data_IF_938543316055
#
_entry.id   IF_938543316055
#
_cell.length_a   1.000
_cell.length_b   1.000
_cell.length_c   1.000
_cell.angle_alpha   90.00
_cell.angle_beta   90.00
_cell.angle_gamma   90.00
#
_symmetry.space_group_name_H-M   'P 1'
#
loop_
_entity.id
_entity.type
_entity.pdbx_description
1 polymer ?
#
# COMPACT_ATOMS: atom_id res chain seq x y z
N UNK A 1 -8.28 16.94 2.15
CA UNK A 1 -8.86 15.51 1.75
C UNK A 1 -8.84 15.39 0.52
N UNK A 2 -7.90 14.59 -0.50
CA UNK A 2 -7.47 14.62 -1.91
C UNK A 2 -8.91 13.19 -1.65
N UNK A 3 -9.77 13.84 -2.51
CA UNK A 3 -11.07 12.59 -3.36
C UNK A 3 -10.72 12.58 -4.90
N UNK A 4 -11.88 11.40 -5.40
CA UNK A 4 -11.68 10.83 -6.44
C UNK A 4 -11.95 12.27 -7.54
N UNK A 5 -13.12 13.15 -6.82
CA UNK A 5 -13.43 14.36 -7.72
C UNK A 5 -12.31 15.58 -8.05
N UNK A 6 -11.31 14.77 -7.38
CA UNK A 6 -10.29 15.88 -7.76
C UNK A 6 -9.22 15.54 -9.06
N UNK A 7 -9.57 14.39 -9.09
CA UNK A 7 -8.85 13.94 -10.40
C UNK A 7 -9.53 14.62 -11.45
N UNK A 8 -8.66 15.25 -12.39
CA UNK A 8 -9.21 16.03 -13.64
C UNK A 8 -8.86 14.56 -14.75
N UNK A 9 -7.74 14.36 -14.99
CA UNK A 9 -7.19 13.80 -15.90
C UNK A 9 -6.42 12.29 -15.45
N UNK A 10 -6.74 11.20 -16.44
CA UNK A 10 -5.62 10.06 -16.27
C UNK A 10 -5.93 9.66 -17.26
N UNK A 11 -4.44 8.58 -17.39
CA UNK A 11 -4.68 7.68 -18.61
C UNK A 11 -5.12 6.14 -17.96
N UNK A 12 -6.01 5.62 -19.05
CA UNK A 12 -6.39 3.70 -18.33
C UNK A 12 -5.52 2.66 -19.57
N UNK A 13 -4.78 1.92 -19.35
CA UNK A 13 -4.09 0.94 -19.91
C UNK A 13 -4.77 -0.46 -19.51
N UNK A 14 -5.19 -1.34 -20.11
CA UNK A 14 -5.21 -2.52 -20.07
C UNK A 14 -4.13 -3.56 -20.37
N UNK A 15 -3.62 -4.55 -19.62
CA UNK A 15 -2.63 -5.23 -20.15
C UNK A 15 -2.67 -6.57 -19.09
N UNK A 16 -2.61 -7.69 -20.42
CA UNK A 16 -2.47 -8.86 -19.69
C UNK A 16 -0.76 -9.84 -18.94
N UNK A 17 0.01 -8.82 -18.50
CA UNK A 17 1.08 -9.11 -18.09
C UNK A 17 1.60 -7.52 -17.40
N UNK A 18 2.26 -7.68 -16.28
CA UNK A 18 2.88 -6.63 -15.53
C UNK A 18 4.08 -6.13 -16.32
N UNK A 19 4.34 -4.93 -15.99
CA UNK A 19 5.59 -4.35 -16.31
C UNK A 19 6.65 -4.87 -16.19
N UNK A 20 7.79 -4.94 -17.02
CA UNK A 20 9.05 -6.10 -17.32
C UNK A 20 9.42 -6.02 -16.11
N UNK A 21 10.08 -4.13 -15.60
CA UNK A 21 11.03 -3.67 -14.41
C UNK A 21 10.64 -4.23 -12.88
N UNK A 22 9.25 -4.62 -12.90
CA UNK A 22 8.20 -5.29 -11.87
C UNK A 22 8.16 -6.87 -11.79
N UNK A 23 8.92 -7.43 -12.75
CA UNK A 23 8.86 -8.89 -13.11
C UNK A 23 9.24 -9.39 -12.22
N UNK A 24 8.84 -10.67 -11.39
CA UNK A 24 9.45 -11.30 -10.12
C UNK A 24 10.13 -10.72 -8.93
N UNK A 25 9.44 -9.27 -8.75
CA UNK A 25 9.57 -8.50 -7.55
C UNK A 25 8.66 -8.89 -6.85
N UNK A 26 9.05 -9.01 -5.31
CA UNK A 26 8.35 -9.78 -4.34
C UNK A 26 7.52 -9.10 -3.79
N UNK A 27 6.68 -9.24 -3.00
CA UNK A 27 5.29 -8.43 -1.62
C UNK A 27 6.05 -7.75 -0.76
N UNK A 28 7.12 -8.61 -0.54
CA UNK A 28 7.78 -8.37 0.51
C UNK A 28 8.75 -6.95 0.68
N UNK A 29 9.30 -7.06 -0.26
CA UNK A 29 10.12 -5.98 -1.39
C UNK A 29 9.24 -4.23 -1.34
N UNK A 30 8.06 -4.29 -1.47
CA UNK A 30 7.24 -3.49 -1.36
C UNK A 30 7.58 -2.44 -0.30
N UNK A 31 7.68 -1.16 -0.68
CA UNK A 31 7.41 0.05 0.43
C UNK A 31 5.77 0.72 0.84
N UNK A 32 6.21 0.19 2.43
CA UNK A 32 4.96 0.41 3.05
C UNK A 32 4.76 1.68 4.38
N UNK A 33 3.36 2.19 4.10
CA UNK A 33 3.29 3.32 4.69
C UNK A 33 2.86 3.21 6.43
N UNK A 34 2.92 1.83 6.44
CA UNK A 34 2.25 1.60 8.29
C UNK A 34 3.66 0.73 8.81
N UNK A 35 3.67 1.21 9.99
CA UNK A 35 3.89 0.38 11.50
C UNK A 35 2.82 0.12 11.92
N UNK A 36 3.55 -1.19 13.20
CA UNK A 36 2.62 -1.90 14.05
C UNK A 36 2.64 -1.11 15.06
N UNK A 37 4.09 -1.44 15.08
CA UNK A 37 4.54 -0.70 16.84
C UNK A 37 5.82 0.23 16.61
N UNK A 38 6.16 0.66 18.03
CA UNK A 38 6.89 2.12 17.77
C UNK A 38 8.05 1.51 18.57
N UNK A 39 8.15 -0.19 18.80
CA UNK A 39 9.23 -0.46 20.03
C UNK A 39 10.64 -0.75 19.43
N UNK A 40 11.00 -0.39 18.64
CA UNK A 40 12.05 -0.33 17.43
C UNK A 40 12.98 1.18 16.93
N UNK A 41 13.63 1.63 17.62
CA UNK A 41 14.49 3.14 16.82
C UNK A 41 13.80 3.23 15.03
N UNK A 42 14.13 2.29 14.51
CA UNK A 42 13.60 2.07 13.10
C UNK A 42 11.90 2.62 12.84
N UNK A 43 11.04 1.94 13.62
CA UNK A 43 9.50 2.08 13.60
C UNK A 43 9.67 3.55 14.21
N UNK A 44 9.97 4.25 14.88
CA UNK A 44 10.28 4.94 16.01
C UNK A 44 10.35 6.47 15.01
N UNK A 45 11.58 6.33 14.13
CA UNK A 45 11.72 7.05 13.05
C UNK A 45 10.90 7.45 11.82
N UNK A 46 10.33 5.89 11.80
CA UNK A 46 9.17 5.55 10.45
C UNK A 46 7.74 6.75 11.10
N UNK A 47 7.92 6.72 12.27
CA UNK A 47 6.59 7.58 12.91
C UNK A 47 6.91 8.77 12.72
N UNK A 48 7.71 9.20 13.13
CA UNK A 48 8.13 10.64 13.37
C UNK A 48 8.18 11.56 11.95
N UNK A 49 8.94 10.80 11.04
CA UNK A 49 8.96 11.15 9.38
C UNK A 49 7.60 11.32 8.76
N UNK A 50 6.75 10.46 9.57
CA UNK A 50 5.17 10.32 9.18
C UNK A 50 4.89 11.53 9.25
N UNK A 51 4.98 11.78 10.71
CA UNK A 51 4.42 13.17 11.53
C UNK A 51 5.05 14.34 10.94
N UNK A 52 5.81 14.75 10.60
CA UNK A 52 6.76 15.80 9.62
C UNK A 52 5.87 16.09 8.87
N UNK A 53 5.53 15.07 7.53
CA UNK A 53 4.61 15.24 6.42
C UNK A 53 3.15 15.24 6.64
N UNK A 54 2.49 15.45 7.94
CA UNK A 54 1.55 15.54 8.20
C UNK A 54 0.48 14.21 8.39
N UNK A 55 1.37 13.11 8.26
CA UNK A 55 0.73 11.68 7.92
C UNK A 55 0.14 11.10 10.14
N UNK A 56 -1.15 11.48 10.06
CA UNK A 56 -1.32 10.86 11.74
C UNK A 56 -1.76 9.61 11.80
N UNK A 57 -1.95 8.80 10.97
CA UNK A 57 -2.28 7.23 10.74
C UNK A 57 -1.20 6.62 9.86
N UNK A 58 0.23 6.75 10.77
CA UNK A 58 1.19 5.91 10.05
C UNK A 58 1.05 4.83 10.87
N UNK A 59 0.54 4.21 12.28
CA UNK A 59 0.15 3.22 12.85
C UNK A 59 -1.21 2.74 12.01
N UNK A 60 -0.69 1.42 11.91
CA UNK A 60 -1.58 0.18 11.91
C UNK A 60 -2.74 0.80 12.61
N UNK A 61 -4.08 1.03 12.00
CA UNK A 61 -5.37 1.08 12.57
C UNK A 61 -6.13 1.98 13.06
N UNK A 62 -4.91 2.85 13.53
CA UNK A 62 -4.68 4.38 14.66
C UNK A 62 -5.67 5.46 13.87
N UNK A 63 -6.59 5.21 12.65
CA UNK A 63 -7.53 5.71 11.88
C UNK A 63 -8.68 5.78 12.62
N UNK A 64 -9.14 4.56 13.66
CA UNK A 64 -10.31 4.15 14.22
C UNK A 64 -10.46 3.78 15.65
N UNK A 65 -9.95 5.89 16.10
CA UNK A 65 -9.69 5.52 17.90
C UNK A 65 -11.08 5.12 18.07
N UNK A 66 -12.48 5.18 17.87
CA UNK A 66 -13.72 5.28 18.50
C UNK A 66 -13.69 3.42 18.65
N UNK A 67 -12.88 2.56 17.92
CA UNK A 67 -13.13 0.87 18.52
C UNK A 67 -12.17 0.88 19.67
N UNK A 68 -11.15 0.88 19.64
CA UNK A 68 -9.53 0.42 20.23
C UNK A 68 -8.93 1.39 21.25
N UNK A 69 -8.96 1.43 22.22
CA UNK A 69 -8.41 2.24 23.96
C UNK A 69 -6.86 1.96 23.05
N UNK A 70 -6.25 1.02 23.10
CA UNK A 70 -4.94 0.84 23.06
C UNK A 70 -4.49 0.55 21.82
N UNK A 71 -3.05 0.54 21.19
CA UNK A 71 -2.53 0.05 20.23
C UNK A 71 -2.44 -1.67 19.75
N UNK A 72 -2.50 -1.68 21.25
CA UNK A 72 -2.55 -3.72 20.83
C UNK A 72 -4.03 -4.40 20.73
N UNK A 73 -4.56 -3.27 21.32
CA UNK A 73 -6.00 -3.75 20.60
C UNK A 73 -6.57 -3.24 18.89
N UNK A 74 -6.10 -2.22 18.96
CA UNK A 74 -6.07 -1.95 17.53
C UNK A 74 -5.33 -3.05 16.36
N UNK A 75 -3.78 -3.34 16.55
CA UNK A 75 -2.96 -4.51 15.94
C UNK A 75 -4.04 -5.65 15.94
N UNK A 76 -4.70 -6.10 17.05
CA UNK A 76 -5.10 -7.27 17.29
C UNK A 76 -6.77 -7.10 16.73
N UNK A 77 -7.38 -6.09 15.99
CA UNK A 77 -8.30 -6.08 15.49
C UNK A 77 -8.02 -6.13 13.66
N UNK A 78 -6.73 -5.83 13.07
CA UNK A 78 -6.30 -5.52 12.33
C UNK A 78 -5.45 -6.89 11.44
N UNK A 79 -4.87 -7.77 12.65
CA UNK A 79 -4.90 -9.11 12.81
C UNK A 79 -5.71 -9.91 12.08
N UNK A 80 -6.84 -9.81 13.16
CA UNK A 80 -8.14 -10.15 12.66
C UNK A 80 -9.19 -9.83 11.13
N UNK A 81 -9.14 -8.49 10.89
CA UNK A 81 -9.23 -8.57 9.65
C UNK A 81 -8.80 -9.09 8.54
N UNK A 82 -7.37 -9.02 8.95
CA UNK A 82 -5.85 -10.21 7.94
C UNK A 82 -6.31 -11.48 8.10
N UNK A 83 -6.66 -12.14 8.91
CA UNK A 83 -6.86 -13.39 9.10
C UNK A 83 -8.54 -13.61 8.09
N UNK A 84 -9.67 -12.69 8.32
CA UNK A 84 -10.64 -13.13 7.68
C UNK A 84 -10.25 -13.24 6.33
N UNK A 85 -9.35 -11.98 5.92
CA UNK A 85 -9.36 -12.11 4.15
C UNK A 85 -8.55 -13.49 3.74
N UNK A 86 -7.39 -14.30 4.59
CA UNK A 86 -6.69 -15.16 4.43
C UNK A 86 -7.78 -16.41 4.80
N UNK A 87 -8.75 -16.48 5.14
CA UNK A 87 -9.49 -17.83 5.39
C UNK A 87 -10.74 -17.42 4.37
N UNK A 88 -11.39 -16.21 3.64
CA UNK A 88 -12.01 -16.36 2.36
C UNK A 88 -11.43 -16.54 1.13
N UNK A 89 -9.98 -16.64 1.16
CA UNK A 89 -9.31 -16.62 0.13
C UNK A 89 -9.31 -15.07 -0.87
N UNK A 90 -7.78 -14.46 -0.24
CA UNK A 90 -7.39 -13.20 -0.80
C UNK A 90 -7.69 -12.94 -2.31
N UNK A 91 -8.80 -12.57 -2.93
CA UNK A 91 -8.66 -12.54 -4.09
C UNK A 91 -8.90 -10.88 -4.58
N UNK A 92 -8.87 -10.08 -3.88
CA UNK A 92 -9.20 -8.36 -3.77
C UNK A 92 -7.27 -7.55 -4.64
N UNK A 93 -7.76 -7.74 -5.72
CA UNK A 93 -6.41 -6.50 -6.08
C UNK A 93 -5.63 -6.16 -5.82
N UNK A 94 -4.11 -6.08 -5.63
CA UNK A 94 -2.96 -5.19 -4.77
C UNK A 94 -2.63 -4.15 -5.74
N UNK A 95 -3.04 -2.95 -5.14
CA UNK A 95 -2.99 -1.55 -5.60
C UNK A 95 -1.15 -1.36 -5.43
N UNK A 96 -0.70 -1.65 -6.25
CA UNK A 96 0.50 -0.89 -6.65
C UNK A 96 1.06 -0.21 -7.00
N UNK A 97 1.86 0.88 -6.36
CA UNK A 97 1.73 1.97 -6.63
C UNK A 97 3.43 2.75 -6.90
N UNK A 98 3.41 3.47 -8.50
CA UNK A 98 5.05 3.87 -8.59
C UNK A 98 4.84 5.41 -8.53
N UNK A 99 5.95 6.17 -7.47
CA UNK A 99 6.37 7.18 -7.26
C UNK A 99 6.96 7.99 -7.75
N UNK A 100 6.84 9.10 -7.99
CA UNK A 100 7.91 10.01 -8.79
C UNK A 100 9.41 9.64 -8.41
N UNK A 101 9.59 9.56 -7.54
CA UNK A 101 10.84 8.88 -6.68
C UNK A 101 11.55 8.00 -7.02
N UNK A 102 10.69 6.94 -7.93
CA UNK A 102 11.10 6.03 -8.62
C UNK A 102 10.97 4.84 -8.03
N UNK A 103 10.21 5.13 -6.46
CA UNK A 103 9.98 3.47 -5.46
C UNK A 103 8.15 2.82 -5.79
N UNK A 104 8.69 1.48 -5.43
CA UNK A 104 7.39 0.57 -5.45
C UNK A 104 7.07 0.37 -4.02
N UNK A 105 5.44 1.00 -3.96
CA UNK A 105 4.69 0.24 -2.88
C UNK A 105 3.59 -0.15 -3.23
N UNK A 106 3.33 -0.92 -1.74
CA UNK A 106 1.86 -1.41 -1.57
C UNK A 106 0.96 -0.33 -1.04
N UNK A 107 -0.22 0.20 -1.80
CA UNK A 107 -0.82 0.90 -0.79
C UNK A 107 -2.31 0.34 -0.22
N UNK A 108 -2.91 -0.78 -0.60
CA UNK A 108 -3.20 -1.61 0.25
C UNK A 108 -3.02 -2.90 0.96
N UNK A 109 -2.06 -2.86 2.13
CA UNK A 109 -1.01 -3.09 3.06
C UNK A 109 -2.10 -4.67 3.59
N UNK A 110 -3.18 -4.66 4.11
CA UNK A 110 -3.73 -5.78 4.75
C UNK A 110 -4.00 -6.91 3.04
N UNK A 111 -4.31 -6.36 2.33
CA UNK A 111 -4.51 -7.07 1.26
C UNK A 111 -3.35 -7.94 1.13
N UNK A 112 -2.05 -7.16 1.13
CA UNK A 112 -0.25 -7.39 1.10
C UNK A 112 -0.42 -8.52 1.82
N UNK A 113 -0.46 -8.36 3.16
CA UNK A 113 0.08 -9.35 3.82
C UNK A 113 -0.96 -10.43 3.87
N UNK A 114 -2.08 -10.09 3.15
CA UNK A 114 -3.17 -11.48 3.33
C UNK A 114 -2.21 -12.40 2.27
N UNK A 115 -2.18 -12.05 1.16
CA UNK A 115 -1.67 -12.54 0.11
C UNK A 115 -0.40 -13.38 0.38
N UNK A 116 0.56 -12.75 1.08
CA UNK A 116 1.74 -13.02 1.73
C UNK A 116 1.35 -14.47 2.71
N UNK A 117 0.69 -14.14 3.61
CA UNK A 117 0.02 -15.21 4.62
C UNK A 117 -0.42 -16.60 4.05
N UNK A 118 -1.52 -16.55 2.66
CA UNK A 118 -1.86 -17.79 1.84
C UNK A 118 -0.64 -18.09 1.12
N UNK A 119 -0.01 -17.37 0.68
CA UNK A 119 1.18 -17.94 -0.25
C UNK A 119 2.64 -18.22 -0.13
N UNK A 120 2.82 -17.61 1.29
CA UNK A 120 4.04 -17.84 1.50
C UNK A 120 5.22 -16.22 1.13
N UNK A 121 6.60 -15.94 1.99
CA UNK A 121 7.31 -15.19 1.86
C UNK A 121 7.92 -14.93 -0.12
N UNK A 122 7.59 -15.74 -0.24
CA UNK A 122 8.44 -15.84 -2.30
C UNK A 122 7.33 -15.35 -2.92
N UNK A 123 5.92 -14.92 -2.59
CA UNK A 123 4.81 -14.65 -3.46
C UNK A 123 5.66 -12.97 -4.09
N UNK A 124 5.56 -12.83 -5.82
CA UNK A 124 6.23 -11.67 -6.35
C UNK A 124 4.49 -11.11 -6.13
N UNK A 125 4.68 -9.91 -7.50
CA UNK A 125 3.19 -8.95 -7.78
C UNK A 125 2.73 -9.42 -8.92
N UNK A 126 3.60 -10.76 -9.63
CA UNK A 126 2.72 -11.75 -10.50
C UNK A 126 1.76 -12.75 -10.39
N UNK A 127 2.41 -13.05 -9.35
CA UNK A 127 1.40 -14.22 -8.48
C UNK A 127 -0.03 -13.55 -8.01
N UNK A 128 -0.07 -13.07 -7.69
CA UNK A 128 -1.64 -12.19 -7.17
C UNK A 128 -2.00 -11.21 -8.19
N UNK A 129 -3.44 -10.85 -7.73
CA UNK A 129 -4.45 -10.12 -8.98
C UNK A 129 -3.36 -8.45 -8.61
N UNK A 130 -3.58 -7.92 -8.92
CA UNK A 130 -2.80 -6.74 -8.67
C UNK A 130 -3.20 -5.67 -10.48
N UNK A 131 -3.19 -4.19 -9.84
CA UNK A 131 -3.36 -3.26 -11.07
C UNK A 131 -1.87 -1.96 -10.16
N UNK A 132 -1.51 -1.15 -11.50
CA UNK A 132 -0.49 -0.33 -11.34
C UNK A 132 -1.22 1.01 -11.08
N UNK A 133 -0.52 1.96 -10.37
CA UNK A 133 -0.86 3.65 -10.59
C UNK A 133 0.04 3.95 -10.30
N UNK A 134 0.54 4.43 -12.20
CA UNK A 134 2.04 5.40 -12.31
C UNK A 134 1.77 6.49 -11.96
N UNK A 135 2.91 7.31 -11.23
CA UNK A 135 2.99 8.59 -11.06
C UNK A 135 4.17 9.96 -11.74
N UNK A 136 4.99 8.50 -12.83
CA UNK A 136 6.49 9.33 -13.15
C UNK A 136 5.97 9.80 -14.41
N UNK A 137 5.02 9.75 -15.15
CA UNK A 137 4.62 10.55 -15.69
C UNK A 137 3.71 11.93 -16.07
N UNK A 138 3.57 12.51 -16.64
CA UNK A 138 2.28 14.23 -16.67
C UNK A 138 1.19 13.78 -16.05
N UNK A 139 0.51 12.71 -16.72
CA UNK A 139 -0.61 12.74 -15.98
C UNK A 139 -0.52 10.80 -15.50
N UNK A 140 -0.93 10.78 -13.84
CA UNK A 140 -1.41 9.17 -13.56
C UNK A 140 -1.85 8.55 -14.65
N UNK A 141 -1.27 7.20 -14.85
CA UNK A 141 -1.72 5.89 -15.32
C UNK A 141 -2.33 4.65 -14.81
N UNK A 142 -3.34 4.61 -14.85
CA UNK A 142 -3.75 2.98 -14.34
C UNK A 142 -3.58 2.33 -15.17
N UNK A 143 -2.66 1.24 -14.74
CA UNK A 143 -2.56 -0.33 -15.60
C UNK A 143 -3.27 -1.17 -14.98
N UNK A 144 -4.35 -1.42 -15.74
CA UNK A 144 -4.90 -2.93 -15.06
C UNK A 144 -4.38 -3.87 -15.61
N UNK A 145 -4.47 -4.89 -14.84
CA UNK A 145 -3.80 -6.50 -15.02
C UNK A 145 -4.80 -7.16 -14.81
N UNK A 146 -5.14 -7.81 -16.41
CA UNK A 146 -6.05 -9.07 -16.19
C UNK A 146 -7.34 -8.90 -15.62
N UNK A 147 -8.18 -7.33 -15.91
CA UNK A 147 -9.40 -6.72 -15.85
C UNK A 147 -9.40 -6.71 -14.19
N UNK A 148 -8.22 -6.56 -13.68
CA UNK A 148 -7.88 -6.18 -11.84
C UNK A 148 -9.03 -4.77 -11.59
N UNK A 149 -8.59 -3.74 -12.27
CA UNK A 149 -9.75 -2.32 -12.29
C UNK A 149 -11.12 -2.53 -12.56
N UNK A 150 -11.96 -2.51 -11.60
CA UNK A 150 -13.37 -2.13 -12.37
C UNK A 150 -13.77 -0.74 -13.32
N UNK A 151 -14.33 -1.59 -14.48
CA UNK A 151 -14.87 -0.20 -15.36
C UNK A 151 -15.73 1.01 -14.71
N UNK A 152 -15.31 1.45 -14.02
CA UNK A 152 -15.78 2.59 -13.14
C UNK A 152 -15.08 3.80 -12.99
N UNK A 153 -15.40 4.55 -13.84
CA UNK A 153 -14.43 6.37 -13.67
C UNK A 153 -14.38 6.29 -12.21
N UNK A 154 -15.18 6.41 -11.30
CA UNK A 154 -15.50 7.01 -9.79
C UNK A 154 -14.37 6.00 -9.54
N UNK A 155 -14.48 4.79 -9.65
CA UNK A 155 -13.36 3.82 -8.67
C UNK A 155 -12.15 4.20 -8.99
N UNK A 156 -12.16 4.19 -10.52
CA UNK A 156 -11.12 4.44 -11.18
C UNK A 156 -10.42 5.92 -10.16
N UNK A 157 -10.66 6.93 -10.35
CA UNK A 157 -10.41 8.38 -9.71
C UNK A 157 -10.19 8.36 -7.96
N UNK A 158 -10.78 7.16 -7.62
CA UNK A 158 -10.92 7.02 -6.29
C UNK A 158 -9.35 6.26 -5.93
N UNK A 159 -9.12 5.25 -6.33
CA UNK A 159 -8.14 4.37 -6.61
C UNK A 159 -6.72 5.47 -6.84
N UNK A 160 -6.41 6.16 -7.72
CA UNK A 160 -5.84 6.90 -7.48
C UNK A 160 -5.68 8.54 -7.11
N UNK A 161 -7.33 8.91 -6.46
CA UNK A 161 -6.84 9.49 -5.57
C UNK A 161 -6.54 8.77 -4.02
N UNK A 162 -6.20 8.13 -3.92
CA UNK A 162 -5.82 7.18 -2.68
C UNK A 162 -4.24 6.89 -2.92
N UNK A 163 -3.80 6.47 -3.99
CA UNK A 163 -2.36 6.51 -4.37
C UNK A 163 -1.47 8.02 -4.37
N UNK A 164 -2.51 8.79 -5.05
CA UNK A 164 -1.26 10.19 -4.70
C UNK A 164 -1.69 11.06 -3.74
N UNK A 165 -1.76 10.57 -2.31
CA UNK A 165 -1.79 10.22 -1.20
C UNK A 165 -0.66 10.48 -0.93
N UNK A 166 0.20 9.04 -1.23
CA UNK A 166 1.29 8.43 -1.07
C UNK A 166 2.58 9.54 -1.78
N UNK A 167 2.33 9.91 -2.92
CA UNK A 167 3.32 10.39 -3.95
C UNK A 167 3.44 11.97 -3.43
N UNK A 168 2.39 12.14 -3.08
CA UNK A 168 2.48 13.52 -2.47
C UNK A 168 3.11 13.72 -0.98
N UNK A 169 3.24 12.34 -0.35
CA UNK A 169 3.74 12.57 1.17
C UNK A 169 5.20 12.39 0.80
N UNK A 170 5.63 11.34 -0.11
CA UNK A 170 6.87 11.28 -0.45
C UNK A 170 7.48 12.75 -1.21
N UNK A 171 7.27 13.06 -2.05
CA UNK A 171 7.59 14.52 -2.28
C UNK A 171 7.80 15.78 -0.80
N UNK A 172 7.22 15.45 -0.21
CA UNK A 172 7.75 16.42 1.32
C UNK A 172 8.45 15.12 2.39
N UNK A 173 9.36 14.38 2.09
CA UNK A 173 9.98 13.71 2.81
C UNK A 173 9.32 12.82 3.66
N UNK A 174 8.39 12.24 3.21
CA UNK A 174 7.97 10.52 3.28
C UNK A 174 8.58 9.91 3.54
N UNK A 175 9.14 9.08 4.15
CA UNK A 175 10.77 8.23 3.86
C UNK A 175 11.55 8.61 2.84
N UNK A 176 12.52 9.15 3.53
CA UNK A 176 13.66 9.96 2.41
C UNK A 176 14.41 8.75 1.62
N UNK A 177 14.82 9.29 0.86
CA UNK A 177 16.02 7.62 -0.12
C UNK A 177 16.61 6.79 0.82
N UNK A 178 17.52 7.60 1.88
CA UNK A 178 17.68 7.33 2.86
C UNK A 178 17.34 6.06 3.66
N UNK A 179 15.91 5.84 3.89
CA UNK A 179 15.53 5.09 4.77
C UNK A 179 13.65 4.13 3.65
N UNK A 180 14.14 2.69 4.07
CA UNK A 180 12.79 2.25 3.55
C UNK A 180 12.37 1.83 4.39
N UNK A 181 11.07 1.57 5.06
CA UNK A 181 10.04 0.98 5.51
C UNK A 181 9.22 -0.07 4.82
N UNK A 182 9.38 -1.39 4.55
CA UNK A 182 8.67 -1.97 3.17
C UNK A 182 7.36 -3.21 4.46
N UNK A 183 7.02 -3.45 3.52
CA UNK A 183 6.29 -4.84 3.79
C UNK A 183 6.36 -6.05 4.52
N UNK A 184 8.24 -6.11 4.28
CA UNK A 184 8.48 -7.49 5.37
C UNK A 184 8.56 -6.81 6.72
N UNK A 185 8.65 -5.33 7.03
CA UNK A 185 9.19 -4.85 8.18
C UNK A 185 7.68 -4.75 8.65
N UNK A 186 6.43 -4.35 8.39
CA UNK A 186 5.14 -4.44 8.63
C UNK A 186 5.12 -6.03 9.07
N UNK A 187 5.34 -6.76 7.91
CA UNK A 187 4.84 -8.64 8.20
C UNK A 187 5.75 -8.98 9.60
N UNK A 188 6.87 -8.64 9.95
CA UNK A 188 7.63 -9.27 10.84
C UNK A 188 6.74 -8.47 12.21
N UNK A 189 6.62 -7.29 12.47
CA UNK A 189 6.15 -6.85 13.74
C UNK A 189 4.59 -7.02 13.73
N UNK A 190 3.98 -7.78 12.93
CA UNK A 190 3.05 -8.35 12.95
C UNK A 190 2.65 -10.02 13.40
N UNK A 191 3.80 -10.46 12.92
CA UNK A 191 3.46 -11.78 12.84
C UNK A 191 5.20 -12.74 13.35
N UNK A 192 6.20 -11.94 13.45
CA UNK A 192 7.13 -12.80 14.06
C UNK A 192 7.31 -12.77 15.42
#
# INVERSE_FOLDING_TARGET
MISGNGIKSFLYEESETTLLHLTGFKLTDLECKHVAHTDCERSKLAKELAELVGHKYCILGSHRPQKHTSIEQQICYEKSVIKEMVNCGPTRPIRIVLTEDKRVWSDNNHTTVAHILSRGKEVSIEDVPHYIVDFRGESPVIISINCSVLNSVIDIKSAIASAQRLNIRTKKGYRPEHFTWGISDLFNQLYA
#
